data_IF_063076878414
#
_entry.id   IF_063076878414
#
_cell.length_a   1.000
_cell.length_b   1.000
_cell.length_c   1.000
_cell.angle_alpha   90.00
_cell.angle_beta   90.00
_cell.angle_gamma   90.00
#
_symmetry.space_group_name_H-M   'P 1'
#
loop_
_entity.id
_entity.type
_entity.pdbx_description
1 polymer ?
#
# COMPACT_ATOMS: atom_id res chain seq x y z
N UNK A 1 -15.05 -16.28 -19.34
CA UNK A 1 -16.16 -16.45 -18.47
C UNK A 1 -16.92 -15.06 -18.50
N UNK A 2 -18.07 -15.37 -19.06
CA UNK A 2 -18.99 -14.14 -19.20
C UNK A 2 -19.92 -13.66 -17.65
N UNK A 3 -19.06 -12.38 -17.07
CA UNK A 3 -20.19 -12.11 -15.76
C UNK A 3 -21.56 -11.87 -16.66
N UNK A 4 -22.48 -12.39 -15.58
CA UNK A 4 -24.16 -12.00 -16.16
C UNK A 4 -24.23 -10.55 -15.79
N UNK A 5 -25.02 -10.07 -16.78
CA UNK A 5 -25.37 -8.88 -16.77
C UNK A 5 -26.31 -8.26 -15.33
N UNK A 6 -26.87 -9.36 -14.61
CA UNK A 6 -27.31 -9.92 -13.28
C UNK A 6 -26.43 -9.46 -12.12
N UNK A 7 -25.04 -9.95 -12.39
CA UNK A 7 -23.90 -9.53 -11.64
C UNK A 7 -23.60 -8.91 -11.16
N UNK A 8 -22.97 -8.38 -12.36
CA UNK A 8 -23.10 -6.83 -12.84
C UNK A 8 -23.50 -5.75 -11.71
N UNK A 9 -25.08 -6.08 -11.97
CA UNK A 9 -26.13 -4.59 -11.42
C UNK A 9 -25.48 -5.24 -9.83
N UNK A 10 -25.85 -6.37 -9.43
CA UNK A 10 -25.35 -6.28 -8.21
C UNK A 10 -23.90 -6.11 -7.53
N UNK A 11 -23.13 -6.23 -8.19
CA UNK A 11 -21.83 -5.56 -7.77
C UNK A 11 -21.87 -3.62 -7.96
N UNK A 12 -22.82 -3.35 -8.72
CA UNK A 12 -22.81 -1.95 -8.97
C UNK A 12 -23.56 -1.42 -7.50
N UNK A 13 -24.87 -1.75 -7.24
CA UNK A 13 -25.55 -1.58 -5.72
C UNK A 13 -25.16 -2.34 -4.87
N UNK A 14 -23.94 -2.89 -4.58
CA UNK A 14 -23.20 -3.22 -3.69
C UNK A 14 -21.87 -2.14 -3.47
N UNK A 15 -21.28 -1.79 -4.28
CA UNK A 15 -20.65 -1.00 -4.29
C UNK A 15 -21.45 0.66 -4.32
N UNK A 16 -21.63 0.93 -4.71
CA UNK A 16 -23.14 2.07 -4.21
C UNK A 16 -23.56 1.99 -2.57
N UNK A 17 -23.75 0.99 -2.32
CA UNK A 17 -23.93 0.84 -0.81
C UNK A 17 -23.06 0.58 -0.06
N UNK A 18 -21.82 0.58 -0.12
CA UNK A 18 -20.37 0.58 0.69
C UNK A 18 -20.08 2.06 0.58
N UNK A 19 -20.35 2.90 -0.43
CA UNK A 19 -20.20 4.18 -0.62
C UNK A 19 -21.59 5.35 0.30
N UNK A 20 -22.36 4.60 0.75
CA UNK A 20 -23.87 5.39 1.28
C UNK A 20 -23.90 5.35 2.65
N UNK A 21 -22.60 4.71 3.79
CA UNK A 21 -22.79 4.70 4.72
C UNK A 21 -21.61 5.92 5.41
N UNK A 22 -21.92 6.56 6.25
CA UNK A 22 -21.02 7.68 6.73
C UNK A 22 -19.56 7.31 6.52
N UNK A 23 -18.71 6.11 6.44
CA UNK A 23 -17.24 5.75 6.18
C UNK A 23 -17.34 6.45 4.29
N UNK A 24 -18.14 6.19 3.56
CA UNK A 24 -18.28 6.46 2.70
C UNK A 24 -18.08 7.63 2.03
N UNK A 25 -19.45 8.46 2.59
CA UNK A 25 -19.13 10.05 2.58
C UNK A 25 -18.30 10.77 2.98
N UNK A 26 -17.50 9.76 4.03
CA UNK A 26 -16.46 10.74 4.65
C UNK A 26 -15.04 10.41 3.78
N UNK A 27 -15.08 8.84 3.04
CA UNK A 27 -13.80 9.37 2.00
C UNK A 27 -14.37 9.54 0.49
N UNK A 28 -15.43 10.37 0.15
CA UNK A 28 -16.13 11.35 -0.81
C UNK A 28 -15.65 12.34 -0.32
N UNK A 29 -16.03 13.02 0.59
CA UNK A 29 -15.59 13.92 0.94
C UNK A 29 -13.84 14.47 1.14
N UNK A 30 -13.17 13.59 1.49
CA UNK A 30 -11.71 13.47 1.43
C UNK A 30 -11.35 13.61 0.15
N UNK A 31 -11.35 13.01 -0.61
CA UNK A 31 -11.34 12.85 -2.38
C UNK A 31 -11.66 14.12 -3.17
N UNK A 32 -12.74 15.02 -2.89
CA UNK A 32 -13.48 15.96 -3.11
C UNK A 32 -12.62 17.30 -2.55
N UNK A 33 -12.14 17.32 -1.10
CA UNK A 33 -11.48 17.95 -0.69
C UNK A 33 -10.87 17.77 0.13
N UNK A 34 -9.40 18.31 -0.65
CA UNK A 34 -8.04 18.05 0.03
C UNK A 34 -7.14 18.12 0.90
N UNK A 35 -8.01 19.48 1.62
CA UNK A 35 -8.19 20.23 3.02
C UNK A 35 -7.72 19.38 4.03
N UNK A 36 -9.03 18.49 3.80
CA UNK A 36 -9.48 17.70 5.07
C UNK A 36 -8.04 16.51 5.32
N UNK A 37 -7.54 16.46 4.17
CA UNK A 37 -6.17 15.82 4.53
C UNK A 37 -5.14 16.20 6.36
N UNK A 38 -5.20 17.31 5.95
CA UNK A 38 -4.50 18.21 6.79
C UNK A 38 -5.05 17.85 8.37
N UNK A 39 -6.18 17.64 8.12
CA UNK A 39 -6.98 17.53 9.57
C UNK A 39 -7.14 16.24 10.12
N UNK A 40 -6.77 15.39 9.36
CA UNK A 40 -6.31 13.76 9.34
C UNK A 40 -5.36 13.56 10.13
N UNK A 41 -4.40 14.44 9.16
CA UNK A 41 -2.64 14.03 9.45
C UNK A 41 -2.53 14.64 10.71
N UNK A 42 -3.27 15.87 11.45
CA UNK A 42 -3.15 16.12 12.38
C UNK A 42 -3.55 15.60 13.62
N UNK A 43 -4.43 14.46 13.69
CA UNK A 43 -4.84 13.29 14.45
C UNK A 43 -3.88 11.97 14.39
N UNK A 44 -2.63 12.21 13.66
CA UNK A 44 -2.12 11.25 13.75
C UNK A 44 -1.06 11.10 14.94
N UNK A 45 -0.65 9.78 15.52
CA UNK A 45 -0.14 9.82 16.89
C UNK A 45 1.65 9.76 16.55
N UNK A 46 1.79 10.98 17.80
CA UNK A 46 3.56 11.41 17.15
C UNK A 46 4.22 10.26 16.36
N UNK A 47 4.09 9.17 17.18
CA UNK A 47 4.87 8.10 16.85
C UNK A 47 5.15 7.92 15.05
N UNK A 48 3.80 8.26 14.46
CA UNK A 48 3.70 7.88 13.29
C UNK A 48 3.92 9.93 12.43
N UNK A 49 4.80 10.59 12.88
CA UNK A 49 4.82 11.89 12.45
C UNK A 49 5.37 11.80 10.75
N UNK A 50 6.35 11.06 10.82
CA UNK A 50 7.60 10.69 10.09
C UNK A 50 6.38 10.26 8.84
N UNK A 51 5.74 9.49 8.78
CA UNK A 51 4.86 8.93 7.87
C UNK A 51 3.94 10.42 7.40
N UNK A 52 3.50 11.00 7.63
CA UNK A 52 2.69 12.06 7.42
C UNK A 52 3.34 12.52 5.85
N UNK A 53 4.37 13.15 5.77
CA UNK A 53 5.01 13.55 3.53
C UNK A 53 4.32 12.03 2.92
N UNK A 54 4.51 10.83 3.39
CA UNK A 54 4.18 9.85 2.88
C UNK A 54 2.55 9.99 2.39
N UNK A 55 2.10 10.08 3.41
CA UNK A 55 0.43 10.15 3.44
C UNK A 55 0.24 11.22 2.30
N UNK A 56 0.92 12.36 2.51
CA UNK A 56 0.27 13.11 1.79
C UNK A 56 0.52 12.89 0.01
N UNK A 57 1.97 12.38 -0.52
CA UNK A 57 2.41 12.13 -1.81
C UNK A 57 1.44 10.72 -1.87
N UNK A 58 1.47 10.04 -1.14
CA UNK A 58 0.26 8.68 -2.19
C UNK A 58 -1.21 9.26 -1.63
N UNK A 59 -1.94 10.56 -0.86
CA UNK A 59 -3.37 10.75 -1.05
C UNK A 59 -3.18 11.29 -2.85
N UNK A 60 -2.31 12.20 -3.05
CA UNK A 60 -1.97 12.92 -4.05
C UNK A 60 -2.16 11.87 -5.27
N UNK A 61 -1.34 10.87 -5.69
CA UNK A 61 -1.38 9.91 -6.56
C UNK A 61 -2.86 9.33 -6.30
N UNK A 62 -3.73 8.59 -5.15
CA UNK A 62 -5.00 7.96 -5.38
C UNK A 62 -5.57 9.08 -5.96
N UNK A 63 -6.18 10.39 -5.75
CA UNK A 63 -6.89 11.33 -6.54
C UNK A 63 -6.53 11.50 -7.73
N UNK A 64 -5.11 11.71 -8.30
CA UNK A 64 -5.22 11.24 -9.49
C UNK A 64 -5.74 10.68 -10.35
N UNK A 65 -5.43 9.49 -9.85
CA UNK A 65 -6.12 7.88 -10.39
C UNK A 65 -7.30 7.93 -10.61
N UNK A 66 -7.73 8.39 -9.48
CA UNK A 66 -9.33 8.31 -9.76
C UNK A 66 -9.79 9.27 -10.51
N UNK A 67 -9.36 10.06 -10.59
CA UNK A 67 -9.71 11.41 -11.75
C UNK A 67 -9.81 10.84 -13.42
N UNK A 68 -8.24 10.25 -13.30
CA UNK A 68 -7.81 9.79 -14.68
C UNK A 68 -8.14 8.45 -14.93
N UNK A 69 -8.71 7.29 -14.75
CA UNK A 69 -9.27 6.10 -14.46
C UNK A 69 -9.21 5.70 -16.24
N UNK A 70 -8.04 5.03 -16.26
CA UNK A 70 -8.04 4.14 -17.66
C UNK A 70 -6.72 3.22 -17.61
N UNK A 71 -6.65 1.46 -18.19
CA UNK A 71 -5.94 0.75 -18.23
C UNK A 71 -4.34 0.76 -18.11
N UNK A 72 -3.95 1.65 -19.00
CA UNK A 72 -2.88 2.13 -18.89
C UNK A 72 -2.41 3.18 -17.28
N UNK A 73 -2.83 3.61 -17.03
CA UNK A 73 -3.10 4.86 -15.79
C UNK A 73 -2.78 3.47 -14.54
N UNK A 74 -3.52 2.29 -14.84
CA UNK A 74 -3.06 1.62 -13.61
C UNK A 74 -1.77 0.74 -13.58
N UNK A 75 -1.56 0.41 -14.66
CA UNK A 75 0.14 -0.11 -14.74
C UNK A 75 1.31 0.78 -13.99
N UNK A 76 0.78 1.95 -14.56
CA UNK A 76 1.90 3.12 -14.65
C UNK A 76 1.68 3.78 -12.74
N UNK A 77 0.50 3.36 -12.28
CA UNK A 77 0.67 3.68 -10.89
C UNK A 77 1.04 2.91 -10.01
N UNK A 78 1.31 1.14 -10.07
CA UNK A 78 2.17 0.09 -9.31
C UNK A 78 3.91 0.92 -9.37
N UNK A 79 4.05 1.07 -10.22
CA UNK A 79 5.65 1.48 -10.04
C UNK A 79 5.66 2.96 -9.21
N UNK A 80 4.92 3.69 -9.49
CA UNK A 80 4.72 4.93 -9.07
C UNK A 80 4.51 4.86 -7.13
N UNK A 81 3.66 4.12 -7.45
CA UNK A 81 3.46 3.52 -5.91
C UNK A 81 4.52 2.54 -4.76
N UNK A 82 5.28 2.22 -5.83
CA UNK A 82 6.55 1.11 -5.41
C UNK A 82 7.51 2.64 -5.24
N UNK A 83 7.91 3.18 -6.04
CA UNK A 83 8.67 4.08 -6.14
C UNK A 83 8.91 4.86 -4.68
N UNK A 84 7.15 5.41 -4.68
CA UNK A 84 7.15 6.47 -3.45
C UNK A 84 7.29 5.81 -2.35
N UNK A 85 7.23 4.24 -2.06
CA UNK A 85 7.62 3.90 -1.04
C UNK A 85 9.10 3.65 -0.93
N UNK A 86 9.70 3.22 -1.42
CA UNK A 86 11.07 3.36 -1.61
C UNK A 86 11.55 4.42 -1.42
N UNK A 87 11.44 5.67 -1.53
CA UNK A 87 11.85 6.87 -1.16
C UNK A 87 11.73 7.42 0.01
N UNK A 88 10.12 7.09 0.92
CA UNK A 88 9.62 7.67 2.07
C UNK A 88 10.72 6.70 2.92
N UNK A 89 10.68 5.38 2.55
CA UNK A 89 11.69 4.17 3.50
C UNK A 89 13.48 4.99 3.15
N UNK A 90 13.80 5.56 2.45
CA UNK A 90 14.77 6.13 2.31
C UNK A 90 15.16 6.85 3.47
N UNK A 91 14.14 8.11 3.37
CA UNK A 91 14.37 9.43 4.13
C UNK A 91 13.85 9.13 5.57
N UNK A 92 13.40 8.17 5.76
CA UNK A 92 12.68 7.79 7.15
C UNK A 92 14.03 7.32 7.75
N UNK A 93 15.00 6.30 7.02
CA UNK A 93 16.41 5.68 7.20
C UNK A 93 17.49 6.39 7.31
N UNK A 94 17.24 7.58 6.97
CA UNK A 94 18.22 8.48 6.93
C UNK A 94 18.17 9.49 8.02
N UNK A 95 16.96 9.38 8.76
CA UNK A 95 16.51 10.60 9.80
C UNK A 95 17.11 11.63 10.37
N UNK A 96 16.86 12.57 9.24
CA UNK A 96 17.54 14.21 9.07
C UNK A 96 16.53 14.77 9.11
N UNK A 97 16.70 16.21 9.02
CA UNK A 97 15.26 17.08 8.97
C UNK A 97 14.30 16.83 9.90
N UNK A 98 12.93 16.99 9.01
CA UNK A 98 11.88 16.74 9.49
C UNK A 98 11.50 14.80 9.70
N UNK A 99 12.63 13.83 9.40
CA UNK A 99 12.39 12.68 9.15
C UNK A 99 13.68 12.35 10.71
N UNK A 100 13.48 12.86 11.95
CA UNK A 100 14.36 12.46 12.69
C UNK A 100 13.30 11.69 13.44
N UNK A 101 13.73 10.66 13.91
CA UNK A 101 13.20 10.30 14.72
C UNK A 101 12.42 10.85 16.00
N UNK A 102 11.11 11.01 16.59
CA UNK A 102 9.95 11.50 17.71
C UNK A 102 10.80 10.84 19.03
N UNK A 103 10.37 11.64 19.82
CA UNK A 103 10.73 11.05 21.27
C UNK A 103 9.79 9.80 21.47
N UNK A 104 8.99 10.11 20.98
CA UNK A 104 7.48 8.45 20.66
C UNK A 104 8.12 7.53 20.08
N UNK A 105 9.24 8.06 19.50
CA UNK A 105 9.48 6.49 18.20
C UNK A 105 10.91 5.86 18.93
N UNK A 106 11.40 6.87 19.92
CA UNK A 106 13.29 6.63 20.90
C UNK A 106 12.59 5.83 22.01
N UNK A 107 11.12 5.73 22.24
CA UNK A 107 11.34 5.66 23.87
C UNK A 107 11.20 4.26 24.05
N UNK A 108 11.29 3.41 25.55
CA UNK A 108 11.47 2.23 25.83
C UNK A 108 10.24 0.98 25.31
N UNK A 109 9.56 1.83 25.40
CA UNK A 109 7.98 0.89 24.93
C UNK A 109 8.08 0.92 23.31
N UNK A 110 8.18 1.77 23.14
CA UNK A 110 7.97 1.78 21.16
C UNK A 110 9.35 0.34 20.90
N UNK A 111 10.54 0.64 21.85
CA UNK A 111 11.49 -0.50 20.70
C UNK A 111 10.92 -1.77 21.40
N UNK A 112 10.19 -1.87 22.32
CA UNK A 112 9.48 -3.18 23.34
C UNK A 112 8.63 -3.62 21.88
N UNK A 113 7.89 -2.81 21.57
CA UNK A 113 7.15 -3.44 20.46
C UNK A 113 7.31 -3.41 18.88
N UNK A 114 9.07 -2.84 18.49
CA UNK A 114 9.53 -2.90 17.57
C UNK A 114 9.94 -4.29 17.47
N UNK A 115 10.63 -4.76 18.45
CA UNK A 115 11.19 -5.87 18.62
C UNK A 115 9.93 -6.79 18.90
N UNK A 116 9.33 -6.86 19.50
CA UNK A 116 8.04 -8.29 19.23
C UNK A 116 7.13 -8.12 17.33
N UNK A 117 7.24 -7.11 17.22
CA UNK A 117 6.86 -7.03 15.62
C UNK A 117 7.77 -7.72 14.84
N UNK A 118 9.24 -7.11 14.85
CA UNK A 118 10.16 -7.79 14.24
C UNK A 118 10.51 -9.45 14.56
N UNK A 119 10.15 -9.60 15.28
CA UNK A 119 10.30 -11.33 15.61
C UNK A 119 9.04 -11.82 14.90
N UNK A 120 7.81 -11.26 15.17
CA UNK A 120 6.62 -12.10 14.02
C UNK A 120 6.98 -11.49 12.76
N UNK A 121 6.86 -10.89 12.33
CA UNK A 121 7.75 -10.57 10.64
C UNK A 121 8.71 -11.38 10.45
N UNK A 122 9.58 -12.00 10.97
CA UNK A 122 10.64 -13.37 11.14
C UNK A 122 9.78 -14.64 11.02
N UNK A 123 8.72 -14.44 11.89
CA UNK A 123 8.06 -15.94 11.58
C UNK A 123 7.39 -15.77 10.77
N UNK A 124 6.70 -14.56 9.70
CA UNK A 124 5.89 -14.73 8.83
C UNK A 124 6.42 -14.92 7.66
N UNK A 125 7.97 -14.43 7.80
CA UNK A 125 8.68 -14.64 6.49
C UNK A 125 9.20 -16.19 6.19
N UNK A 126 9.37 -16.43 7.48
CA UNK A 126 10.12 -17.94 7.26
C UNK A 126 9.01 -18.73 6.63
N UNK A 127 7.15 -18.57 7.47
CA UNK A 127 6.13 -19.35 7.15
C UNK A 127 6.28 -18.99 5.97
N UNK A 128 6.01 -18.54 4.96
CA UNK A 128 5.95 -18.04 3.12
C UNK A 128 7.46 -18.58 2.71
N UNK A 129 8.15 -18.69 3.40
CA UNK A 129 9.49 -19.11 2.62
C UNK A 129 9.39 -20.49 2.31
N UNK A 130 8.72 -21.16 3.62
CA UNK A 130 8.35 -22.84 3.66
C UNK A 130 7.02 -23.04 3.10
N UNK A 131 6.61 -22.45 2.19
CA UNK A 131 5.33 -22.15 2.14
C UNK A 131 5.45 -23.15 0.50
N UNK A 132 4.36 -24.32 -0.04
CA UNK A 132 4.57 -25.28 -1.02
C UNK A 132 4.42 -24.26 -1.74
N UNK A 133 3.92 -23.04 -2.26
CA UNK A 133 3.74 -21.92 -3.40
C UNK A 133 5.36 -21.61 -4.10
N UNK A 134 5.73 -21.59 -3.25
CA UNK A 134 7.72 -21.29 -3.89
C UNK A 134 8.00 -22.25 -5.37
N UNK A 135 7.40 -23.25 -5.09
CA UNK A 135 7.81 -24.31 -5.80
C UNK A 135 7.55 -24.16 -7.38
N UNK A 136 6.89 -22.92 -7.67
CA UNK A 136 6.12 -22.60 -9.45
C UNK A 136 6.68 -22.38 -9.92
N UNK A 137 7.97 -21.88 -9.77
CA UNK A 137 8.98 -20.79 -10.80
C UNK A 137 10.19 -21.20 -11.04
N UNK A 138 10.54 -22.76 -11.13
CA UNK A 138 11.37 -23.47 -11.44
C UNK A 138 11.39 -24.54 -12.39
N UNK A 139 10.47 -25.12 -13.19
CA UNK A 139 10.20 -25.84 -13.52
C UNK A 139 9.67 -25.48 -15.81
N UNK A 140 9.89 -23.89 -15.38
CA UNK A 140 10.10 -23.61 -17.16
C UNK A 140 11.32 -22.88 -17.76
N UNK A 141 12.30 -24.02 -17.70
CA UNK A 141 13.14 -23.57 -18.83
C UNK A 141 13.92 -25.10 -19.83
N UNK A 142 13.48 -24.59 -21.29
CA UNK A 142 13.44 -25.57 -22.12
C UNK A 142 14.88 -26.16 -22.23
N UNK A 143 14.84 -27.70 -22.22
CA UNK A 143 16.01 -28.43 -22.73
C UNK A 143 15.13 -29.38 -23.40
N UNK A 144 15.86 -28.60 -25.08
CA UNK A 144 15.37 -29.09 -26.28
C UNK A 144 16.50 -28.65 -27.06
N UNK A 145 18.02 -28.45 -26.94
CA UNK A 145 18.70 -28.91 -27.88
C UNK A 145 18.94 -29.83 -28.43
N UNK A 146 18.18 -30.04 -29.89
CA UNK A 146 18.59 -31.14 -30.63
C UNK A 146 19.64 -30.90 -31.34
N UNK A 147 20.63 -31.61 -31.43
CA UNK A 147 21.89 -31.36 -32.13
C UNK A 147 21.75 -32.26 -33.49
N UNK A 148 21.68 -31.92 -34.66
CA UNK A 148 21.53 -31.92 -35.93
C UNK A 148 22.51 -32.64 -36.77
N UNK A 149 23.27 -33.70 -36.59
CA UNK A 149 24.29 -34.29 -37.64
C UNK A 149 23.35 -34.44 -38.89
#
# INVERSE_FOLDING_TARGET
>A
MSTTLKEMAALRDHSKDIFKDEGGKMKRELFINPHFLEGVLSCFHPYFARLKPLVREWWRILVCTYNTYNNVTQAIIHDHILGLLNKHLELIEAGEGDMKPTEAETSWDAKMLEMEELKRRKEDLRTLNESPWKTREQDESPNGEQDTR
#
